data_IF_820419734392
#
_entry.id   IF_820419734392
#
_cell.length_a   1.000
_cell.length_b   1.000
_cell.length_c   1.000
_cell.angle_alpha   90.00
_cell.angle_beta   90.00
_cell.angle_gamma   90.00
#
_symmetry.space_group_name_H-M   'P 1'
#
loop_
_entity.id
_entity.type
_entity.pdbx_description
1 polymer ?
#
# COMPACT_ATOMS: atom_id res chain seq x y z
N UNK A 1 -16.12 1.92 14.65
CA UNK A 1 -15.26 1.83 13.33
C UNK A 1 -13.55 1.95 13.79
N UNK A 2 -12.67 1.75 12.91
CA UNK A 2 -11.36 1.51 12.97
C UNK A 2 -10.94 2.11 11.80
N UNK A 3 -9.54 2.84 12.20
CA UNK A 3 -9.24 3.54 10.98
C UNK A 3 -8.11 3.10 10.64
N UNK A 4 -7.75 3.61 9.12
CA UNK A 4 -6.29 2.72 8.56
C UNK A 4 -6.15 4.40 8.29
N UNK A 5 -4.84 4.56 8.57
CA UNK A 5 -3.89 5.47 8.16
C UNK A 5 -2.87 5.26 7.38
N UNK A 6 -3.23 5.62 6.21
CA UNK A 6 -2.55 5.15 5.37
C UNK A 6 -1.35 6.13 4.34
N UNK A 7 0.11 5.96 4.43
CA UNK A 7 0.89 6.43 3.91
C UNK A 7 1.67 6.24 3.13
N UNK A 8 2.19 7.26 1.98
CA UNK A 8 3.07 6.12 0.68
C UNK A 8 4.66 7.10 0.67
N UNK A 9 5.41 6.28 1.70
CA UNK A 9 6.69 6.72 1.60
C UNK A 9 7.85 6.26 0.78
N UNK A 10 7.55 7.17 -0.34
CA UNK A 10 8.20 7.48 -1.34
C UNK A 10 7.99 8.71 -1.92
N UNK A 11 9.68 9.39 -2.23
CA UNK A 11 9.73 11.00 -2.51
C UNK A 11 9.83 10.66 -3.87
N UNK A 12 9.75 9.75 -4.67
CA UNK A 12 9.86 9.54 -6.06
C UNK A 12 8.09 9.74 -6.49
N UNK A 13 7.73 10.89 -6.72
CA UNK A 13 6.85 11.50 -7.49
C UNK A 13 6.51 11.42 -8.71
N UNK A 14 7.76 10.64 -9.73
CA UNK A 14 7.76 10.42 -10.70
C UNK A 14 7.43 9.34 -11.11
N UNK A 15 7.34 8.06 -9.88
CA UNK A 15 6.43 6.82 -10.39
C UNK A 15 4.68 6.48 -10.56
N UNK A 16 4.05 7.78 -10.84
CA UNK A 16 2.59 7.84 -10.59
C UNK A 16 2.14 7.40 -9.25
N UNK A 17 0.93 7.14 -9.50
CA UNK A 17 -0.27 6.90 -8.11
C UNK A 17 -0.09 5.42 -7.79
N UNK A 18 -0.17 5.37 -6.60
CA UNK A 18 -0.08 3.69 -5.82
C UNK A 18 -1.73 3.74 -5.62
N UNK A 19 -2.46 2.85 -5.57
CA UNK A 19 -3.84 2.42 -4.95
C UNK A 19 -3.41 0.97 -3.85
N UNK A 20 -4.31 1.92 -2.81
CA UNK A 20 -4.70 0.71 -1.76
C UNK A 20 -5.95 0.18 -1.97
N UNK A 21 -6.03 -0.85 -1.51
CA UNK A 21 -7.10 -1.79 -1.92
C UNK A 21 -7.49 -2.77 -0.57
N UNK A 22 -8.46 -2.41 0.10
CA UNK A 22 -9.26 -3.48 1.18
C UNK A 22 -10.39 -4.42 0.59
N UNK A 23 -10.29 -5.17 0.77
CA UNK A 23 -11.03 -6.69 0.42
C UNK A 23 -11.47 -6.85 -1.10
N UNK A 24 -10.40 -6.28 -1.80
CA UNK A 24 -10.29 -6.18 -3.57
C UNK A 24 -10.92 -4.94 -3.81
N UNK A 25 -11.69 -3.87 -3.12
CA UNK A 25 -12.53 -2.50 -3.10
C UNK A 25 -11.26 -1.58 -3.05
N UNK A 26 -10.66 -0.47 -4.17
CA UNK A 26 -9.84 0.64 -3.69
C UNK A 26 -10.35 1.69 -2.83
N UNK A 27 -9.96 1.79 -1.82
CA UNK A 27 -10.17 2.97 -0.81
C UNK A 27 -9.31 3.92 -0.81
N UNK A 28 -8.23 4.12 -1.15
CA UNK A 28 -7.31 5.41 -1.34
C UNK A 28 -6.37 4.94 -2.59
N UNK A 29 -5.95 6.39 -2.97
CA UNK A 29 -5.20 6.38 -4.58
C UNK A 29 -4.11 7.57 -4.07
N UNK A 30 -3.17 7.47 -3.62
CA UNK A 30 -2.20 8.34 -2.70
C UNK A 30 -0.76 8.69 -4.44
N UNK A 31 -0.30 9.64 -4.18
CA UNK A 31 1.26 10.05 -4.72
C UNK A 31 2.19 10.15 -3.49
N UNK A 32 3.64 10.39 -3.96
CA UNK A 32 4.78 9.83 -3.22
C UNK A 32 4.25 11.30 -2.04
N UNK A 33 4.80 10.63 -1.06
CA UNK A 33 4.30 11.71 0.02
C UNK A 33 2.92 11.80 0.52
N UNK A 34 2.04 11.67 0.22
CA UNK A 34 0.57 11.68 0.23
C UNK A 34 0.23 10.68 1.33
N UNK A 35 -0.54 11.28 2.25
CA UNK A 35 -1.26 10.27 3.51
C UNK A 35 -3.00 10.10 2.80
N UNK A 36 -3.89 9.18 3.62
CA UNK A 36 -4.77 9.41 3.41
C UNK A 36 -5.34 7.96 5.08
N UNK A 37 -6.99 8.47 5.95
CA UNK A 37 -7.15 8.02 6.41
C UNK A 37 -8.72 7.23 6.19
N UNK A 38 -8.95 6.29 6.25
CA UNK A 38 -10.14 5.43 5.82
C UNK A 38 -11.02 4.92 7.05
N UNK A 39 -11.82 5.34 7.48
CA UNK A 39 -13.04 4.21 7.89
C UNK A 39 -13.01 2.83 7.64
N UNK A 40 -13.20 1.86 8.32
CA UNK A 40 -13.04 0.40 8.36
C UNK A 40 -14.66 0.06 9.25
N UNK A 41 -14.97 -1.16 9.01
CA UNK A 41 -15.62 -1.99 9.70
C UNK A 41 -14.60 -2.40 10.73
N UNK A 42 -14.62 -2.56 12.07
CA UNK A 42 -14.46 -3.86 12.85
C UNK A 42 -14.50 -5.37 11.99
N UNK A 43 -13.29 -5.91 12.04
CA UNK A 43 -13.23 -7.28 11.41
C UNK A 43 -12.01 -7.65 11.05
N UNK A 44 -11.70 -8.35 10.01
CA UNK A 44 -10.55 -9.70 9.42
C UNK A 44 -10.81 -8.88 7.97
N UNK A 45 -9.37 -8.22 7.32
CA UNK A 45 -9.79 -6.95 6.26
C UNK A 45 -8.59 -7.57 5.61
N UNK A 46 -8.58 -7.94 4.27
CA UNK A 46 -7.22 -8.24 3.52
C UNK A 46 -6.96 -6.63 2.58
N UNK A 47 -5.71 -6.43 3.05
CA UNK A 47 -4.85 -4.89 2.45
C UNK A 47 -3.97 -5.57 1.60
N UNK A 48 -4.11 -4.49 0.23
CA UNK A 48 -3.20 -4.75 -0.81
C UNK A 48 -2.84 -3.63 -1.41
N UNK A 49 -1.41 -2.91 -1.50
CA UNK A 49 -1.36 -2.18 -2.59
C UNK A 49 -0.72 -2.23 -3.82
N UNK A 50 -1.21 -1.80 -4.88
CA UNK A 50 -1.51 -1.43 -6.36
C UNK A 50 -0.84 -0.65 -7.29
N UNK A 51 -0.07 -0.95 -8.28
CA UNK A 51 0.22 -0.03 -9.12
C UNK A 51 0.21 -0.45 -10.23
N UNK A 52 0.28 0.49 -11.51
CA UNK A 52 -0.14 0.12 -13.15
C UNK A 52 0.86 -1.14 -12.93
N UNK A 53 1.77 -1.60 -13.25
CA UNK A 53 2.64 -2.33 -13.05
C UNK A 53 2.73 -3.45 -12.56
N UNK A 54 2.61 -3.19 -11.16
CA UNK A 54 2.78 -4.11 -10.27
C UNK A 54 1.72 -4.27 -9.18
N UNK A 55 1.89 -5.12 -7.60
CA UNK A 55 1.42 -5.17 -6.32
C UNK A 55 1.73 -5.59 -5.73
N UNK A 56 1.82 -5.56 -4.14
CA UNK A 56 2.29 -6.47 -3.17
C UNK A 56 1.18 -7.58 -3.10
N UNK A 57 2.25 -8.67 -1.91
CA UNK A 57 1.48 -9.29 -1.65
C UNK A 57 0.47 -9.22 -0.10
N UNK A 58 -0.63 -10.12 -0.08
CA UNK A 58 -2.07 -9.20 0.21
C UNK A 58 -2.01 -9.05 2.04
N UNK A 59 -1.72 -8.56 3.05
CA UNK A 59 -1.54 -8.33 3.79
C UNK A 59 -3.15 -8.60 5.05
N UNK A 60 -3.10 -9.84 5.71
CA UNK A 60 -4.45 -9.78 6.98
C UNK A 60 -4.53 -8.85 7.75
N UNK A 61 -5.70 -7.99 8.29
CA UNK A 61 -4.83 -7.25 9.36
C UNK A 61 -6.35 -7.47 10.12
N UNK A 62 -6.79 -7.50 11.55
CA UNK A 62 -8.03 -7.75 12.14
C UNK A 62 -7.82 -6.54 13.15
N UNK A 63 -9.08 -5.65 12.48
CA UNK A 63 -9.58 -4.20 13.60
C UNK A 63 -10.59 -4.79 14.32
N UNK A 64 -10.30 -4.14 15.66
CA UNK A 64 -11.20 -3.67 16.57
C UNK A 64 -12.13 -2.71 16.34
N UNK A 65 -13.76 -2.17 17.09
CA UNK A 65 -13.96 -0.99 17.12
C UNK A 65 -12.96 0.01 17.87
N UNK A 66 -12.78 1.24 17.14
CA UNK A 66 -11.49 2.51 17.66
C UNK A 66 -10.11 2.24 17.68
N UNK A 67 -9.68 0.93 16.97
CA UNK A 67 -8.71 0.88 16.31
C UNK A 67 -8.11 1.34 15.70
N UNK A 68 -6.75 2.33 15.64
CA UNK A 68 -6.12 3.02 14.40
C UNK A 68 -4.81 2.24 13.82
N UNK A 69 -4.58 2.10 12.83
CA UNK A 69 -3.62 1.24 12.37
C UNK A 69 -3.33 1.58 11.54
N UNK A 70 -1.65 2.29 11.31
CA UNK A 70 -0.46 2.63 10.56
C UNK A 70 -0.03 1.68 9.57
N UNK A 71 -0.79 2.11 8.03
CA UNK A 71 -0.29 1.38 6.69
C UNK A 71 0.91 2.57 5.99
N UNK A 72 2.23 1.21 5.84
CA UNK A 72 2.84 2.57 5.21
C UNK A 72 2.90 1.37 4.03
N UNK A 73 3.29 2.58 2.27
CA UNK A 73 3.27 1.77 1.03
C UNK A 73 4.39 2.24 1.12
N UNK A 74 5.43 1.35 0.13
CA UNK A 74 6.74 2.06 -0.37
C UNK A 74 7.30 0.98 -1.84
N UNK A 75 7.67 1.81 -2.33
CA UNK A 75 8.56 0.95 -4.29
C UNK A 75 10.04 0.71 -3.08
N UNK A 76 10.42 -0.50 -3.27
CA UNK A 76 12.03 -0.90 -3.51
C UNK A 76 12.31 0.11 -4.94
N UNK A 77 13.73 0.67 -4.55
CA UNK A 77 14.01 1.79 -5.40
C UNK A 77 14.65 1.05 -6.84
N UNK A 78 13.98 1.95 -7.81
CA UNK A 78 13.87 1.49 -8.50
C UNK A 78 15.73 2.11 -9.42
N UNK A 79 16.40 1.41 -8.67
CA UNK A 79 18.12 2.18 -8.79
C UNK A 79 18.73 0.88 -10.13
N UNK A 80 18.66 1.98 -11.32
CA UNK A 80 19.68 1.64 -11.65
C UNK A 80 19.95 1.12 -13.13
N UNK A 81 19.02 0.08 -13.50
CA UNK A 81 18.92 -0.33 -14.91
C UNK A 81 18.04 -1.16 -15.79
N UNK A 82 17.93 -0.10 -16.55
CA UNK A 82 16.71 -0.56 -17.91
C UNK A 82 16.81 -1.09 -18.29
N UNK A 83 18.01 -2.12 -18.45
CA UNK A 83 18.48 -3.11 -19.67
C UNK A 83 18.47 -4.10 -19.20
N UNK A 84 18.48 -4.94 -17.88
CA UNK A 84 17.90 -6.62 -17.26
C UNK A 84 17.30 -7.19 -16.28
N UNK A 85 16.25 -6.89 -16.16
CA UNK A 85 15.42 -7.26 -15.35
C UNK A 85 13.61 -7.30 -15.49
N UNK A 86 13.47 -7.43 -16.54
CA UNK A 86 12.31 -6.78 -16.99
C UNK A 86 10.98 -8.52 -17.05
N UNK A 87 11.94 -9.47 -16.17
CA UNK A 87 11.45 -10.96 -16.29
C UNK A 87 11.09 -11.22 -14.96
N UNK A 88 11.73 -11.13 -13.85
CA UNK A 88 12.09 -11.65 -12.42
C UNK A 88 12.01 -11.04 -11.15
N UNK A 89 10.83 -9.45 -11.21
CA UNK A 89 10.84 -9.17 -9.99
C UNK A 89 9.15 -8.82 -10.09
N UNK A 90 8.83 -9.76 -9.50
CA UNK A 90 7.07 -10.40 -9.03
C UNK A 90 6.76 -9.87 -7.73
N UNK A 91 7.34 -9.15 -7.14
CA UNK A 91 7.86 -9.19 -5.40
C UNK A 91 8.25 -8.00 -5.22
N UNK A 92 7.88 -6.57 -5.29
CA UNK A 92 8.44 -5.09 -4.70
C UNK A 92 7.75 -4.27 -4.34
N UNK A 93 6.37 -4.46 -3.82
CA UNK A 93 5.65 -3.47 -3.11
C UNK A 93 5.65 -4.14 -1.66
N UNK A 94 6.57 -2.86 -0.53
CA UNK A 94 6.22 -3.61 0.59
C UNK A 94 5.14 -2.65 1.27
N UNK A 95 4.30 -3.51 2.45
CA UNK A 95 3.37 -3.34 3.31
C UNK A 95 3.61 -3.22 4.42
N UNK A 96 3.86 -2.58 5.53
CA UNK A 96 3.96 -2.34 6.75
C UNK A 96 3.14 -2.03 7.60
N UNK A 97 2.18 -2.82 8.34
CA UNK A 97 1.29 -2.23 9.69
C UNK A 97 1.76 -2.14 10.97
N UNK A 98 1.56 -1.33 11.22
CA UNK A 98 2.05 -1.59 12.46
C UNK A 98 0.92 -0.28 13.61
N UNK A 99 0.58 -1.22 14.77
CA UNK A 99 -0.21 -0.52 15.64
C UNK A 99 0.21 0.60 16.46
#
# INVERSE_FOLDING_TARGET
>A
MATLNVFRNDAVGLLGRMTLKVDGRTVARLRGGQTASIDLAAGRHEVRAHMSWQASEPVTVHLADGDEVAVEMWTPEFSGTVGNTFWRARRALGLKVGS
#
